data_IF_418857946797
#
_entry.id   IF_418857946797
#
_cell.length_a   1.000
_cell.length_b   1.000
_cell.length_c   1.000
_cell.angle_alpha   90.00
_cell.angle_beta   90.00
_cell.angle_gamma   90.00
#
_symmetry.space_group_name_H-M   'P 1'
#
loop_
_entity.id
_entity.type
_entity.pdbx_description
1 polymer ?
#
# COMPACT_ATOMS: atom_id res chain seq x y z
N UNK A 1 5.07 4.64 -3.30
CA UNK A 1 4.12 3.23 -4.32
C UNK A 1 4.36 2.04 -3.67
N UNK A 2 3.29 1.39 -3.87
CA UNK A 2 3.07 0.35 -2.91
C UNK A 2 4.00 -0.82 -3.32
N UNK A 3 4.70 -1.91 -2.69
CA UNK A 3 5.75 -2.78 -2.98
C UNK A 3 5.42 -4.41 -3.45
N UNK A 4 4.46 -4.09 -4.70
CA UNK A 4 4.39 -4.98 -5.70
C UNK A 4 5.71 -5.17 -6.45
N UNK A 5 5.55 -7.22 -6.97
CA UNK A 5 6.43 -7.12 -7.82
C UNK A 5 6.60 -6.22 -9.27
N UNK A 6 7.50 -5.67 -9.29
CA UNK A 6 7.80 -5.56 -10.82
C UNK A 6 6.95 -5.35 -12.28
N UNK A 7 6.55 -6.83 -12.36
CA UNK A 7 6.13 -7.22 -13.27
C UNK A 7 4.65 -6.98 -13.08
N UNK A 8 4.19 -7.19 -11.95
CA UNK A 8 2.45 -6.75 -11.30
C UNK A 8 2.53 -5.25 -11.52
N UNK A 9 3.21 -4.05 -11.10
CA UNK A 9 3.25 -3.02 -11.27
C UNK A 9 3.26 -2.76 -12.65
N UNK A 10 4.35 -3.35 -13.37
CA UNK A 10 4.17 -3.12 -15.17
C UNK A 10 2.45 -3.18 -15.61
N UNK A 11 2.23 -4.47 -15.17
CA UNK A 11 0.79 -4.57 -15.62
C UNK A 11 -0.33 -3.54 -14.95
N UNK A 12 -0.25 -3.46 -13.70
CA UNK A 12 -1.87 -2.75 -13.14
C UNK A 12 -1.45 -1.40 -13.78
N UNK A 13 -0.01 -0.76 -14.27
CA UNK A 13 0.36 0.33 -14.82
C UNK A 13 -0.31 0.67 -16.15
N UNK A 14 -0.08 -0.47 -17.14
CA UNK A 14 -0.85 -0.75 -18.60
C UNK A 14 -2.16 -0.44 -18.79
N UNK A 15 -2.70 -1.69 -17.71
CA UNK A 15 -4.41 -1.65 -17.45
C UNK A 15 -4.99 -0.42 -16.72
N UNK A 16 -4.21 0.36 -16.42
CA UNK A 16 -5.25 1.63 -15.23
C UNK A 16 -5.27 2.52 -16.87
N UNK A 17 -4.33 2.83 -17.49
CA UNK A 17 -4.87 3.66 -18.84
C UNK A 17 -5.87 3.31 -19.21
N UNK A 18 -6.52 1.85 -19.50
CA UNK A 18 -7.35 1.37 -20.54
C UNK A 18 -8.65 1.22 -19.44
N UNK A 19 -9.03 1.37 -18.24
CA UNK A 19 -9.97 0.99 -17.51
C UNK A 19 -10.79 2.68 -17.52
N UNK A 20 -12.24 1.87 -17.48
CA UNK A 20 -12.92 3.55 -17.42
C UNK A 20 -12.73 4.37 -16.44
N UNK A 21 -13.48 5.15 -16.01
CA UNK A 21 -13.20 6.42 -14.86
C UNK A 21 -13.92 5.71 -13.17
N UNK A 22 -14.86 4.62 -13.35
CA UNK A 22 -15.78 4.80 -12.38
C UNK A 22 -14.39 3.78 -11.30
N UNK A 23 -13.73 2.78 -12.28
CA UNK A 23 -12.98 1.35 -11.69
C UNK A 23 -11.60 1.71 -11.58
N UNK A 24 -11.23 2.75 -12.05
CA UNK A 24 -10.04 3.66 -11.88
C UNK A 24 -10.33 4.24 -10.73
N UNK A 25 -11.44 4.87 -10.04
CA UNK A 25 -11.23 5.60 -8.90
C UNK A 25 -11.21 4.44 -8.09
N UNK A 26 -12.23 3.04 -8.32
CA UNK A 26 -12.24 1.93 -7.27
C UNK A 26 -10.38 1.43 -7.16
N UNK A 27 -9.53 1.55 -8.10
CA UNK A 27 -8.20 1.00 -7.98
C UNK A 27 -7.56 2.06 -7.20
N UNK A 28 -7.75 3.43 -7.49
CA UNK A 28 -6.75 4.45 -6.37
C UNK A 28 -7.47 4.18 -5.21
N UNK A 29 -8.72 4.17 -4.60
CA UNK A 29 -9.34 3.55 -3.14
C UNK A 29 -9.06 2.73 -2.57
N UNK A 30 -8.61 1.79 -3.12
CA UNK A 30 -7.82 0.50 -3.08
C UNK A 30 -6.43 0.50 -2.78
N UNK A 31 -5.56 1.36 -3.40
CA UNK A 31 -4.54 1.43 -3.22
C UNK A 31 -3.80 2.36 -2.45
N UNK A 32 -4.85 3.36 -2.21
CA UNK A 32 -4.76 4.29 -0.81
C UNK A 32 -5.09 3.53 0.12
N UNK A 33 -5.85 2.90 0.23
CA UNK A 33 -6.67 1.91 2.14
C UNK A 33 -5.07 0.85 1.95
N UNK A 34 -4.67 0.49 1.17
CA UNK A 34 -3.32 -0.05 1.39
C UNK A 34 -2.48 0.70 1.86
N UNK A 35 -2.30 1.69 1.45
CA UNK A 35 -0.82 2.20 1.72
C UNK A 35 -1.43 2.77 3.14
N UNK A 36 -2.57 3.24 3.30
CA UNK A 36 -2.76 3.97 4.59
C UNK A 36 -2.67 3.13 6.01
N UNK A 37 -3.22 1.85 5.56
CA UNK A 37 -3.00 0.36 6.23
C UNK A 37 -1.33 0.06 6.83
N UNK A 38 -0.44 -0.05 5.74
CA UNK A 38 0.73 -0.83 6.15
C UNK A 38 1.69 0.70 6.74
N UNK A 39 1.08 1.98 6.53
CA UNK A 39 1.40 3.30 6.88
C UNK A 39 1.22 2.91 8.85
N UNK A 40 0.21 2.91 9.11
CA UNK A 40 -0.32 3.02 10.23
C UNK A 40 0.04 1.81 11.48
N UNK A 41 0.61 0.60 10.73
CA UNK A 41 1.13 -0.55 11.07
C UNK A 41 2.52 -0.02 11.54
N UNK A 42 3.24 0.72 10.42
CA UNK A 42 4.53 0.95 10.76
C UNK A 42 4.89 1.99 11.70
N UNK A 43 3.91 3.33 11.91
CA UNK A 43 3.88 4.22 12.52
C UNK A 43 3.46 3.36 13.92
N UNK A 44 2.80 2.61 14.22
CA UNK A 44 2.90 1.98 15.89
C UNK A 44 3.96 1.15 15.70
N UNK A 45 4.64 0.68 15.56
CA UNK A 45 5.99 0.11 15.73
C UNK A 45 6.67 1.07 15.82
N UNK A 46 7.47 1.99 14.89
CA UNK A 46 8.18 3.18 15.61
C UNK A 46 7.46 3.87 16.54
N UNK A 47 6.32 3.88 16.79
CA UNK A 47 6.17 4.57 18.13
C UNK A 47 6.50 3.82 18.79
N UNK A 48 6.38 2.59 19.39
CA UNK A 48 6.34 1.81 20.23
C UNK A 48 8.33 1.69 20.53
N UNK A 49 8.76 1.48 19.39
CA UNK A 49 10.53 1.26 19.59
C UNK A 49 11.07 2.65 19.77
N UNK A 50 10.46 4.04 19.64
CA UNK A 50 11.08 5.33 20.04
C UNK A 50 10.72 5.75 21.44
N UNK A 51 9.37 5.10 21.80
CA UNK A 51 8.77 5.13 23.19
C UNK A 51 9.44 4.25 24.02
N UNK A 52 10.58 2.94 23.50
CA UNK A 52 11.56 2.20 24.37
C UNK A 52 12.81 2.80 24.88
N UNK A 53 12.97 3.46 23.43
CA UNK A 53 14.29 4.72 23.64
C UNK A 53 14.33 5.63 24.01
N UNK A 54 12.79 6.01 24.35
CA UNK A 54 13.12 7.41 25.40
C UNK A 54 13.24 6.78 27.04
N UNK A 55 12.66 5.95 27.20
CA UNK A 55 12.50 4.72 28.60
C UNK A 55 14.22 4.72 28.89
N UNK A 56 14.56 4.62 28.05
CA UNK A 56 16.51 4.69 27.89
C UNK A 56 17.41 5.97 27.92
N UNK A 57 16.42 6.78 27.91
CA UNK A 57 17.08 8.18 27.59
C UNK A 57 18.11 8.28 26.37
N UNK A 58 17.60 7.79 25.27
CA UNK A 58 18.35 7.54 23.81
C UNK A 58 17.63 8.58 23.21
N UNK A 59 16.53 8.78 23.61
CA UNK A 59 15.82 9.49 22.96
C UNK A 59 14.94 10.49 23.58
N UNK A 60 14.62 12.29 22.97
CA UNK A 60 13.85 12.63 23.54
C UNK A 60 12.45 12.63 23.34
N UNK A 61 11.45 12.85 24.63
CA UNK A 61 10.03 12.84 24.26
C UNK A 61 9.72 14.88 24.15
N UNK A 62 9.73 15.40 23.35
CA UNK A 62 9.40 16.92 23.47
C UNK A 62 8.53 16.86 22.18
N UNK A 63 7.87 18.23 22.12
CA UNK A 63 6.62 18.62 20.96
C UNK A 63 6.98 18.06 19.19
N UNK A 64 8.29 17.53 19.65
CA UNK A 64 8.60 17.54 17.84
C UNK A 64 8.86 15.71 17.61
N UNK A 65 8.99 14.95 18.99
CA UNK A 65 8.63 13.28 18.97
C UNK A 65 7.90 13.09 17.99
N UNK A 66 6.65 13.18 18.00
CA UNK A 66 5.98 12.19 17.01
C UNK A 66 5.82 12.99 15.84
N UNK A 67 6.60 14.07 15.42
CA UNK A 67 6.88 14.57 13.83
C UNK A 67 8.46 13.71 13.31
N UNK A 68 9.36 12.97 14.22
CA UNK A 68 10.45 12.30 14.49
C UNK A 68 10.22 11.03 13.77
N UNK A 69 9.28 10.44 14.74
CA UNK A 69 8.46 9.01 14.14
C UNK A 69 7.71 8.93 13.11
N UNK A 70 7.16 9.68 12.43
CA UNK A 70 6.72 10.12 11.33
C UNK A 70 7.12 10.19 10.41
N UNK A 71 8.58 10.79 10.25
CA UNK A 71 9.31 11.11 9.51
C UNK A 71 10.59 10.16 9.34
N UNK A 72 10.35 8.98 10.35
CA UNK A 72 11.26 7.91 10.37
C UNK A 72 10.61 6.56 9.76
N UNK A 73 9.07 6.78 10.05
CA UNK A 73 7.96 5.74 9.44
C UNK A 73 7.95 5.51 8.07
N UNK A 74 7.96 7.09 7.41
CA UNK A 74 7.64 7.69 5.60
C UNK A 74 9.16 6.95 5.37
N UNK A 75 11.06 7.28 6.05
CA UNK A 75 11.68 6.59 5.54
C UNK A 75 11.70 5.00 5.22
N UNK A 76 11.68 4.43 6.19
CA UNK A 76 11.32 2.89 6.89
C UNK A 76 10.42 2.27 5.66
N UNK A 77 9.15 3.28 5.22
CA UNK A 77 8.68 2.53 4.43
C UNK A 77 8.87 2.93 3.35
N UNK A 78 9.54 4.12 2.71
CA UNK A 78 9.99 3.98 1.22
C UNK A 78 11.60 2.76 0.97
N UNK A 79 12.51 2.55 2.45
CA UNK A 79 13.37 1.58 2.28
C UNK A 79 12.93 0.51 2.33
N UNK A 80 11.84 -0.13 2.93
CA UNK A 80 11.39 -1.61 2.79
C UNK A 80 10.80 -1.66 1.63
N UNK A 81 10.33 -0.46 0.65
CA UNK A 81 9.45 -0.67 -0.51
C UNK A 81 10.41 -0.76 -1.67
N UNK A 82 11.58 -0.06 -1.74
CA UNK A 82 12.62 -0.66 -2.26
C UNK A 82 13.19 -1.77 -2.34
N UNK A 83 13.13 -2.29 -1.10
CA UNK A 83 13.43 -3.64 -0.66
C UNK A 83 12.66 -4.86 -0.92
N UNK A 84 11.67 -5.15 -1.42
CA UNK A 84 10.94 -5.56 -2.15
C UNK A 84 10.68 -7.32 -0.90
N UNK A 85 10.04 -7.25 -0.26
CA UNK A 85 9.47 -8.07 0.67
C UNK A 85 7.99 -8.93 0.25
N UNK A 86 7.34 -9.33 -0.28
CA UNK A 86 6.05 -10.13 -0.10
C UNK A 86 5.38 -10.29 1.11
N UNK A 87 5.33 -9.47 1.89
CA UNK A 87 4.01 -10.35 2.89
C UNK A 87 2.94 -10.47 2.55
N UNK A 88 2.32 -11.41 3.56
CA UNK A 88 0.52 -11.80 3.00
C UNK A 88 -0.03 -11.09 2.86
N UNK A 89 -0.21 -9.68 3.82
CA UNK A 89 -1.07 -8.63 3.38
C UNK A 89 -1.17 -8.28 1.50
N UNK A 90 0.18 -8.18 1.36
CA UNK A 90 0.44 -7.99 -0.02
C UNK A 90 -0.46 -8.84 -1.02
N UNK A 91 -0.15 -9.79 -0.96
CA UNK A 91 -1.06 -11.11 -1.28
C UNK A 91 -2.22 -10.82 -1.64
N UNK A 92 -3.05 -10.96 -0.53
CA UNK A 92 -4.76 -10.59 -1.03
C UNK A 92 -5.04 -9.52 -1.29
N UNK A 93 -4.41 -8.10 -1.38
CA UNK A 93 -4.32 -6.50 -2.11
C UNK A 93 -4.20 -7.27 -3.58
N UNK A 94 -3.16 -7.84 -3.72
CA UNK A 94 -2.25 -7.98 -5.31
C UNK A 94 -3.89 -8.95 -5.36
N UNK A 95 -4.93 -9.87 -5.16
CA UNK A 95 -5.65 -10.41 -5.77
C UNK A 95 -6.97 -9.59 -5.62
N UNK A 96 -7.44 -8.97 -5.10
CA UNK A 96 -8.52 -7.89 -5.06
C UNK A 96 -8.14 -7.26 -6.07
N UNK A 97 -7.03 -6.66 -6.64
CA UNK A 97 -6.62 -5.75 -7.76
C UNK A 97 -6.70 -6.86 -9.30
N UNK A 98 -5.61 -7.95 -9.11
CA UNK A 98 -6.58 -8.72 -10.07
C UNK A 98 -8.03 -8.74 -10.63
N UNK A 99 -8.64 -9.20 -9.47
CA UNK A 99 -10.30 -9.27 -9.84
C UNK A 99 -10.72 -8.14 -10.38
N UNK A 100 -10.44 -6.81 -10.50
CA UNK A 100 -11.10 -5.75 -10.54
C UNK A 100 -10.62 -5.33 -11.66
N UNK A 101 -9.32 -6.15 -12.26
CA UNK A 101 -8.64 -6.23 -13.70
C UNK A 101 -9.65 -6.85 -14.73
N UNK A 102 -9.89 -8.04 -13.47
CA UNK A 102 -10.27 -9.17 -14.96
C UNK A 102 -12.06 -8.81 -15.00
N UNK A 103 -12.25 -8.36 -14.33
CA UNK A 103 -13.92 -7.88 -14.73
C UNK A 103 -14.08 -7.36 -16.06
N UNK A 104 -12.97 -6.98 -16.74
CA UNK A 104 -12.94 -6.26 -18.15
C UNK A 104 -13.38 -7.42 -18.89
N UNK A 105 -13.55 -8.72 -18.98
CA UNK A 105 -13.92 -9.98 -19.51
C UNK A 105 -15.49 -9.38 -20.01
N UNK A 106 -15.69 -9.08 -21.43
CA UNK A 106 -17.16 -8.17 -21.82
C UNK A 106 -18.21 -9.98 -21.56
N UNK A 107 -19.27 -9.39 -20.97
CA UNK A 107 -20.24 -10.65 -20.48
C UNK A 107 -20.93 -11.11 -22.28
N UNK A 108 -20.60 -12.55 -22.02
CA UNK A 108 -20.88 -13.24 -23.41
C UNK A 108 -22.53 -12.72 -24.22
N UNK A 109 -22.26 -11.97 -25.46
CA UNK A 109 -24.10 -11.88 -26.01
C UNK A 109 -25.08 -12.57 -25.78
N UNK A 110 -25.98 -11.98 -25.15
CA UNK A 110 -27.23 -12.63 -24.96
C UNK A 110 -27.43 -13.22 -26.16
N UNK A 111 -27.42 -14.60 -26.31
CA UNK A 111 -28.15 -15.35 -27.70
C UNK A 111 -30.14 -14.98 -27.22
N UNK A 112 -30.50 -13.72 -27.73
CA UNK A 112 -32.24 -14.21 -28.04
C UNK A 112 -32.44 -14.82 -28.97
N UNK A 113 -33.11 -15.69 -28.91
CA UNK A 113 -34.09 -16.29 -29.70
C UNK A 113 -35.53 -15.92 -29.52
#
# INVERSE_FOLDING_TARGET
>A
MLPFEKNFQAKLIADFATLDPDKKFELEQLLWDTYEAIYKLKLEENLRLALSRVKETKEKLDEDFYSRVKQQTEHDMEVDFAKITASSDIAQVRTKLDLLLKDQSPSPPSQHS
#
